data_IF_187542490252
#
_entry.id   IF_187542490252
#
_cell.length_a   1.000
_cell.length_b   1.000
_cell.length_c   1.000
_cell.angle_alpha   90.00
_cell.angle_beta   90.00
_cell.angle_gamma   90.00
#
_symmetry.space_group_name_H-M   'P 1'
#
loop_
_entity.id
_entity.type
_entity.pdbx_description
1 polymer ?
#
# COMPACT_ATOMS: atom_id res chain seq x y z
N UNK A 1 -24.11 -27.34 -9.49
CA UNK A 1 -23.11 -27.04 -8.76
C UNK A 1 -23.15 -25.57 -7.99
N UNK A 2 -23.23 -26.05 -6.61
CA UNK A 2 -22.72 -24.16 -5.93
C UNK A 2 -21.43 -24.11 -5.14
N UNK A 3 -20.94 -22.99 -6.27
CA UNK A 3 -20.04 -22.63 -6.21
C UNK A 3 -20.30 -20.99 -5.77
N UNK A 4 -20.29 -21.02 -3.88
CA UNK A 4 -21.12 -19.20 -3.58
C UNK A 4 -20.59 -19.48 -2.21
N UNK A 5 -19.67 -18.06 -1.91
CA UNK A 5 -20.02 -17.76 -1.23
C UNK A 5 -18.27 -17.48 -0.03
N UNK A 6 -17.41 -17.98 -0.89
CA UNK A 6 -15.91 -18.32 -0.53
C UNK A 6 -15.23 -16.67 -0.64
N UNK A 7 -15.47 -16.01 -1.67
CA UNK A 7 -15.21 -14.72 -1.57
C UNK A 7 -15.79 -13.62 -0.32
N UNK A 8 -16.63 -13.53 -0.03
CA UNK A 8 -17.90 -12.86 0.86
C UNK A 8 -16.88 -12.85 2.53
N UNK A 9 -16.35 -14.50 2.66
CA UNK A 9 -15.87 -14.50 4.02
C UNK A 9 -14.65 -13.82 3.78
N UNK A 10 -13.60 -13.66 3.39
CA UNK A 10 -12.48 -12.99 2.51
C UNK A 10 -12.43 -11.65 3.02
N UNK A 11 -13.64 -10.93 2.21
CA UNK A 11 -13.53 -9.34 2.64
C UNK A 11 -14.71 -9.44 3.60
N UNK A 12 -15.18 -10.00 4.55
CA UNK A 12 -15.72 -9.88 6.06
C UNK A 12 -14.39 -10.17 7.08
N UNK A 13 -13.75 -10.77 6.60
CA UNK A 13 -12.33 -11.18 7.36
C UNK A 13 -11.33 -9.61 7.52
N UNK A 14 -11.32 -9.50 6.31
CA UNK A 14 -10.03 -8.19 6.27
C UNK A 14 -10.80 -6.93 6.79
N UNK A 15 -12.45 -6.90 7.03
CA UNK A 15 -13.29 -5.34 6.90
C UNK A 15 -13.28 -5.53 8.61
N UNK A 16 -13.56 -7.09 9.09
CA UNK A 16 -13.37 -7.86 10.34
C UNK A 16 -11.98 -7.36 11.31
N UNK A 17 -10.69 -7.67 10.70
CA UNK A 17 -9.34 -7.36 11.18
C UNK A 17 -8.97 -6.21 11.16
N UNK A 18 -9.62 -5.25 10.07
CA UNK A 18 -9.33 -3.55 10.61
C UNK A 18 -10.37 -3.23 11.27
N UNK A 19 -11.52 -3.56 11.90
CA UNK A 19 -12.62 -3.22 12.80
C UNK A 19 -11.82 -3.50 14.03
N UNK A 20 -11.30 -4.93 14.48
CA UNK A 20 -11.14 -5.36 15.49
C UNK A 20 -9.77 -5.00 16.10
N UNK A 21 -8.58 -4.58 14.98
CA UNK A 21 -7.92 -3.26 15.20
C UNK A 21 -8.66 -2.04 15.96
N UNK A 22 -9.20 -1.87 15.22
CA UNK A 22 -10.20 -0.35 16.11
C UNK A 22 -11.18 -0.59 16.91
N UNK A 23 -11.59 -1.98 17.25
CA UNK A 23 -12.18 -1.76 18.42
C UNK A 23 -11.87 -2.31 19.76
N UNK A 24 -10.06 -2.04 20.06
CA UNK A 24 -10.13 -2.20 21.94
C UNK A 24 -11.06 -1.59 22.91
N UNK A 25 -11.69 -1.92 23.48
CA UNK A 25 -12.55 -1.06 24.43
C UNK A 25 -11.40 -0.36 25.66
N UNK A 26 -12.43 1.19 25.13
CA UNK A 26 -12.10 2.45 26.13
C UNK A 26 -12.16 1.57 27.64
N UNK A 27 -11.56 0.41 27.94
CA UNK A 27 -12.00 0.25 29.59
C UNK A 27 -11.40 1.41 30.52
N UNK A 28 -12.55 2.38 30.37
CA UNK A 28 -12.66 2.89 31.62
C UNK A 28 -12.74 2.58 33.29
N UNK A 29 -11.52 1.92 33.26
CA UNK A 29 -11.02 1.66 35.14
C UNK A 29 -10.05 1.06 35.54
N UNK A 30 -9.11 1.25 35.74
CA UNK A 30 -7.86 0.88 36.23
C UNK A 30 -6.71 2.64 36.34
N UNK A 31 -6.17 2.55 37.47
CA UNK A 31 -4.83 3.70 36.93
C UNK A 31 -3.85 2.56 37.14
N UNK A 32 -3.32 1.92 35.71
CA UNK A 32 -2.02 1.50 35.95
C UNK A 32 -0.92 1.85 35.15
N UNK A 33 -0.10 1.85 36.08
CA UNK A 33 0.98 2.20 36.09
C UNK A 33 1.47 1.71 34.42
N UNK A 34 2.05 2.06 33.36
CA UNK A 34 2.31 2.01 32.55
C UNK A 34 3.69 0.87 32.52
N UNK A 35 3.02 -0.09 31.60
CA UNK A 35 3.72 -1.56 31.72
C UNK A 35 4.96 -1.38 30.94
N UNK A 36 6.46 -1.42 31.07
CA UNK A 36 7.35 -1.17 30.55
C UNK A 36 7.52 -1.64 29.65
N UNK A 37 7.98 -1.21 28.66
CA UNK A 37 8.48 -1.42 27.06
C UNK A 37 9.22 -3.10 27.48
N UNK A 38 8.84 -4.32 27.00
CA UNK A 38 8.93 -5.61 27.56
C UNK A 38 9.95 -5.89 26.74
N UNK A 39 10.35 -5.49 25.56
CA UNK A 39 11.47 -5.61 25.07
C UNK A 39 12.06 -4.42 24.06
N UNK A 40 13.00 -3.97 24.11
CA UNK A 40 13.90 -3.05 23.42
C UNK A 40 13.33 -3.17 21.90
N UNK A 41 12.25 -2.58 21.46
CA UNK A 41 11.71 -1.95 20.21
C UNK A 41 12.95 -1.36 19.54
N UNK A 42 13.77 -1.78 18.38
CA UNK A 42 15.08 -0.64 18.13
C UNK A 42 14.38 0.70 17.53
N UNK A 43 13.12 0.29 17.53
CA UNK A 43 11.94 1.53 16.70
C UNK A 43 12.52 2.59 18.05
N UNK A 44 12.68 2.51 19.15
CA UNK A 44 12.90 3.55 20.26
C UNK A 44 14.37 4.38 20.24
N UNK A 45 15.63 3.43 19.41
CA UNK A 45 16.82 3.83 19.32
C UNK A 45 17.22 4.02 18.08
N UNK A 46 17.04 5.35 17.57
CA UNK A 46 17.50 5.73 16.15
C UNK A 46 18.79 6.42 16.15
N UNK A 47 19.84 5.70 17.50
CA UNK A 47 20.96 6.22 17.74
C UNK A 47 22.00 5.54 16.39
N UNK A 48 22.59 6.79 15.73
CA UNK A 48 23.66 6.17 14.73
C UNK A 48 24.60 5.30 15.35
N UNK A 49 25.19 5.21 16.72
CA UNK A 49 26.31 4.82 17.26
C UNK A 49 25.98 3.17 18.09
N UNK A 50 24.88 2.26 17.55
CA UNK A 50 24.92 0.98 17.53
C UNK A 50 25.81 0.15 17.37
N UNK A 51 26.97 0.01 17.42
CA UNK A 51 28.15 -0.96 17.29
C UNK A 51 27.72 -2.02 16.36
N UNK A 52 26.69 -2.65 16.94
CA UNK A 52 26.42 -4.30 16.31
C UNK A 52 24.83 -3.80 15.80
N UNK A 53 24.68 -3.84 14.15
CA UNK A 53 23.58 -3.63 13.81
C UNK A 53 23.26 -4.54 13.46
N UNK A 54 22.23 -5.59 13.31
CA UNK A 54 22.03 -6.90 12.19
C UNK A 54 22.25 -6.77 10.74
N UNK A 55 23.03 -7.41 10.52
CA UNK A 55 22.69 -6.94 8.98
C UNK A 55 21.92 -7.29 7.92
N UNK A 56 21.67 -6.88 6.79
CA UNK A 56 20.29 -6.30 5.91
C UNK A 56 19.70 -7.80 5.54
N UNK A 57 20.65 -9.11 5.33
CA UNK A 57 20.29 -10.16 4.87
C UNK A 57 19.33 -10.90 6.04
N UNK A 58 19.83 -10.76 7.55
CA UNK A 58 18.70 -11.05 8.64
C UNK A 58 17.51 -10.28 8.24
N UNK A 59 17.24 -9.16 8.54
CA UNK A 59 16.04 -8.72 8.32
C UNK A 59 15.58 -9.01 7.17
N UNK A 60 15.81 -9.16 6.01
CA UNK A 60 15.36 -9.62 4.25
C UNK A 60 14.63 -11.11 4.61
N UNK A 61 15.26 -11.97 5.54
CA UNK A 61 15.05 -13.74 5.49
C UNK A 61 13.73 -14.05 5.70
N UNK A 62 12.51 -12.79 6.39
CA UNK A 62 11.29 -13.11 6.26
C UNK A 62 10.93 -13.51 4.64
N UNK A 63 9.75 -14.36 4.77
CA UNK A 63 8.97 -14.84 3.54
C UNK A 63 8.56 -14.03 2.89
N UNK A 64 7.61 -12.87 3.80
CA UNK A 64 7.12 -11.18 3.19
C UNK A 64 8.31 -10.53 2.72
N UNK A 65 9.12 -10.41 3.16
CA UNK A 65 10.32 -9.95 2.32
C UNK A 65 10.85 -10.64 0.74
N UNK A 66 10.87 -11.65 0.81
CA UNK A 66 11.34 -12.42 -0.10
C UNK A 66 10.23 -11.58 -1.57
N UNK A 67 8.80 -12.03 -0.66
CA UNK A 67 7.84 -11.35 -1.78
C UNK A 67 7.95 -10.20 -2.09
N UNK A 68 7.97 -9.28 -1.43
CA UNK A 68 8.35 -7.82 -1.50
C UNK A 68 9.54 -7.68 -2.66
N UNK A 69 10.63 -8.11 -2.31
CA UNK A 69 11.58 -7.99 -3.35
C UNK A 69 11.32 -8.65 -4.95
N UNK A 70 10.90 -9.64 -4.82
CA UNK A 70 10.16 -10.20 -5.99
C UNK A 70 9.59 -8.88 -6.95
N UNK A 71 8.06 -8.77 -6.22
CA UNK A 71 7.28 -7.56 -7.15
C UNK A 71 8.02 -6.40 -7.11
N UNK A 72 9.29 -5.91 -6.19
CA UNK A 72 10.27 -4.86 -6.50
C UNK A 72 10.87 -5.24 -8.06
N UNK A 73 11.28 -6.59 -7.96
CA UNK A 73 12.12 -6.72 -9.42
C UNK A 73 11.33 -6.56 -10.61
N UNK A 74 10.11 -6.83 -10.80
CA UNK A 74 8.80 -6.92 -11.41
C UNK A 74 8.81 -5.28 -11.90
N UNK A 75 8.45 -4.29 -10.41
CA UNK A 75 8.17 -3.17 -10.72
C UNK A 75 9.29 -2.10 -11.23
N UNK A 76 11.19 -2.84 -11.05
CA UNK A 76 11.68 -2.16 -11.89
C UNK A 76 11.99 -2.70 -13.08
N UNK A 77 11.49 -3.69 -13.64
CA UNK A 77 11.14 -4.06 -15.27
C UNK A 77 9.86 -3.21 -15.91
N UNK A 78 8.58 -3.19 -14.92
CA UNK A 78 7.89 -2.10 -15.71
C UNK A 78 8.61 -0.87 -15.75
N UNK A 79 8.81 -0.08 -14.55
CA UNK A 79 9.45 0.87 -14.44
C UNK A 79 10.34 1.40 -15.48
N UNK A 80 11.76 0.56 -15.59
CA UNK A 80 12.14 0.57 -16.84
C UNK A 80 11.86 0.90 -18.05
N UNK A 81 10.35 -0.18 -18.40
CA UNK A 81 9.60 -0.18 -19.68
C UNK A 81 8.83 1.26 -20.00
N UNK A 82 8.34 1.67 -18.99
CA UNK A 82 8.08 2.93 -19.03
C UNK A 82 9.14 4.33 -19.28
N UNK A 83 10.16 4.19 -19.07
CA UNK A 83 11.34 4.92 -19.28
C UNK A 83 11.27 5.17 -20.09
N UNK A 84 11.81 3.67 -21.35
CA UNK A 84 12.04 3.66 -22.53
C UNK A 84 10.44 3.61 -24.28
N UNK A 85 9.61 3.58 -23.00
CA UNK A 85 7.95 3.80 -23.80
C UNK A 85 8.04 2.47 -24.54
N UNK A 86 8.31 1.19 -23.79
CA UNK A 86 8.10 -0.47 -24.00
C UNK A 86 6.86 -1.45 -23.89
N UNK A 87 5.74 -0.73 -24.81
CA UNK A 87 4.82 -1.21 -23.91
C UNK A 87 3.80 -2.78 -24.86
N UNK A 88 4.95 -3.70 -24.79
CA UNK A 88 4.62 -5.10 -26.04
C UNK A 88 3.81 -6.02 -24.84
N UNK A 89 3.89 -7.18 -25.36
CA UNK A 89 3.35 -8.38 -24.46
C UNK A 89 3.96 -8.66 -23.46
N UNK A 90 5.22 -8.52 -23.48
CA UNK A 90 5.91 -8.41 -22.14
C UNK A 90 5.33 -7.69 -20.86
N UNK A 91 5.32 -6.26 -21.52
CA UNK A 91 4.68 -5.26 -20.34
C UNK A 91 3.52 -5.76 -19.74
N UNK A 92 2.61 -6.10 -20.38
CA UNK A 92 1.52 -6.91 -19.91
C UNK A 92 1.62 -8.18 -19.22
N UNK A 93 2.42 -9.07 -19.23
CA UNK A 93 2.79 -9.99 -18.60
C UNK A 93 3.69 -9.76 -17.11
N UNK A 94 4.29 -8.77 -17.24
CA UNK A 94 4.92 -7.80 -16.18
C UNK A 94 3.81 -7.18 -15.04
N UNK A 95 2.83 -6.86 -15.66
CA UNK A 95 1.48 -5.94 -14.94
C UNK A 95 0.55 -7.60 -14.01
N UNK A 96 0.40 -8.50 -14.68
CA UNK A 96 0.21 -9.54 -14.24
C UNK A 96 0.31 -9.91 -12.58
N UNK A 97 1.77 -10.47 -13.10
CA UNK A 97 2.87 -10.65 -12.50
C UNK A 97 2.74 -9.36 -11.34
N UNK A 98 2.97 -8.62 -11.21
CA UNK A 98 2.58 -7.47 -10.67
C UNK A 98 1.53 -7.31 -9.61
N UNK A 99 0.76 -7.65 -9.95
CA UNK A 99 -1.01 -7.80 -9.54
C UNK A 99 -1.02 -8.55 -8.90
N UNK A 100 -0.71 -10.40 -9.37
CA UNK A 100 -0.18 -11.44 -8.56
C UNK A 100 0.56 -11.24 -7.93
N UNK A 101 1.85 -10.70 -7.60
CA UNK A 101 2.40 -10.28 -6.07
C UNK A 101 1.74 -9.67 -4.98
N UNK A 102 1.44 -8.61 -5.59
CA UNK A 102 0.73 -7.41 -4.76
C UNK A 102 -0.31 -8.24 -4.02
N UNK A 103 -1.13 -8.81 -4.90
CA UNK A 103 -2.43 -9.34 -4.15
C UNK A 103 -1.79 -10.63 -3.02
N UNK A 104 -0.84 -11.32 -3.70
CA UNK A 104 -0.32 -12.30 -2.52
C UNK A 104 0.57 -11.59 -1.09
N UNK A 105 0.78 -10.02 -1.75
CA UNK A 105 1.07 -9.47 -0.11
C UNK A 105 0.36 -9.06 0.83
N UNK A 106 -0.99 -9.22 0.16
CA UNK A 106 -1.89 -8.58 1.37
C UNK A 106 -2.50 -9.99 1.82
N UNK A 107 -2.48 -11.04 1.07
CA UNK A 107 -2.85 -12.45 1.78
C UNK A 107 -1.60 -12.57 2.83
N UNK A 108 -0.46 -12.15 2.34
CA UNK A 108 0.46 -12.29 3.38
C UNK A 108 0.65 -11.65 4.62
N UNK A 109 0.39 -10.34 4.82
CA UNK A 109 0.13 -9.45 5.94
C UNK A 109 -1.44 -9.75 6.21
N UNK A 110 -2.40 -10.44 6.23
CA UNK A 110 -3.53 -10.97 6.74
C UNK A 110 -3.15 -12.28 7.54
N UNK A 111 -1.77 -13.23 6.97
CA UNK A 111 -1.27 -14.48 7.79
C UNK A 111 0.15 -13.50 8.78
N UNK A 112 0.31 -12.96 8.73
CA UNK A 112 1.27 -12.37 9.54
C UNK A 112 0.83 -11.54 10.32
N UNK A 113 -1.01 -10.92 10.28
CA UNK A 113 -1.66 -10.40 11.41
C UNK A 113 -2.49 -11.28 12.47
N UNK A 114 -2.78 -12.78 11.67
CA UNK A 114 -3.26 -13.74 12.14
C UNK A 114 -2.08 -14.43 13.19
N UNK A 115 -1.18 -14.76 12.33
CA UNK A 115 -0.18 -15.43 13.23
C UNK A 115 0.24 -14.44 14.62
N UNK A 116 0.26 -13.18 14.30
CA UNK A 116 1.56 -12.04 15.15
C UNK A 116 2.85 -12.15 14.65
N UNK A 117 3.27 -13.07 13.64
CA UNK A 117 4.39 -13.13 13.48
C UNK A 117 5.10 -11.74 12.63
N UNK A 118 6.35 -11.62 13.84
CA UNK A 118 7.17 -10.10 13.42
C UNK A 118 5.89 -9.12 13.46
N UNK A 119 5.02 -8.62 14.50
CA UNK A 119 4.17 -7.95 14.89
C UNK A 119 4.76 -7.03 16.24
N UNK A 120 5.09 -6.22 16.34
CA UNK A 120 5.85 -5.23 17.43
C UNK A 120 4.28 -5.72 18.74
N UNK A 121 4.69 -6.21 19.45
CA UNK A 121 3.93 -6.41 21.12
C UNK A 121 3.57 -5.15 21.56
N UNK A 122 4.44 -4.14 21.36
CA UNK A 122 4.29 -2.54 21.35
C UNK A 122 3.44 -1.63 21.30
N UNK A 123 2.20 -1.26 22.57
CA UNK A 123 1.74 -0.20 21.61
C UNK A 123 1.87 0.71 21.12
N UNK A 124 1.34 1.26 20.14
CA UNK A 124 1.78 2.57 19.26
C UNK A 124 0.27 3.80 19.32
N UNK A 125 0.94 4.65 19.37
CA UNK A 125 -0.50 5.69 18.72
C UNK A 125 -1.24 5.46 17.42
N UNK A 126 -2.15 5.62 16.96
CA UNK A 126 -2.82 5.86 15.67
C UNK A 126 -1.99 4.46 14.67
N UNK A 127 -1.68 5.12 12.94
CA UNK A 127 -1.02 4.56 12.26
C UNK A 127 0.28 4.05 12.52
N UNK A 128 0.93 4.41 13.25
CA UNK A 128 2.24 3.88 13.77
C UNK A 128 2.35 2.47 14.26
N UNK A 129 1.19 1.93 14.93
CA UNK A 129 0.70 0.55 15.31
C UNK A 129 1.72 -0.07 14.24
N UNK A 130 2.28 -0.71 14.53
CA UNK A 130 3.15 -1.99 13.96
C UNK A 130 1.42 -3.12 13.15
N UNK A 131 0.68 -3.69 13.56
CA UNK A 131 -0.25 -4.12 12.75
C UNK A 131 -1.01 -3.19 12.59
N UNK A 132 -1.15 -2.09 13.00
CA UNK A 132 -2.39 -1.03 12.02
C UNK A 132 -1.50 -0.50 10.62
N UNK A 133 -0.26 -0.34 10.56
CA UNK A 133 0.31 -0.28 9.37
C UNK A 133 0.96 -1.77 8.43
N UNK A 134 0.69 -2.83 8.91
CA UNK A 134 0.81 -4.08 8.40
C UNK A 134 -0.90 -4.33 7.41
N UNK A 135 -1.46 -4.19 8.79
CA UNK A 135 -3.34 -4.10 8.00
C UNK A 135 -3.63 -3.33 6.34
N UNK A 136 -2.92 -1.95 7.09
CA UNK A 136 -3.14 -0.83 6.02
C UNK A 136 -2.35 -0.92 4.82
N UNK A 137 -0.99 -1.48 4.93
CA UNK A 137 -0.45 -1.79 4.03
C UNK A 137 -0.72 -3.25 2.69
N UNK A 138 -0.94 -4.23 3.95
CA UNK A 138 -2.48 -5.20 3.10
C UNK A 138 -3.45 -4.89 2.31
N UNK A 139 -4.19 -3.94 2.95
CA UNK A 139 -5.60 -3.84 2.64
C UNK A 139 -4.94 -2.30 0.83
N UNK A 140 -4.05 -1.46 1.15
CA UNK A 140 -3.71 -0.84 0.15
C UNK A 140 -2.48 -1.78 -1.23
N UNK A 141 -2.11 -2.75 -0.79
CA UNK A 141 -1.86 -3.80 -1.78
C UNK A 141 -2.96 -4.28 -2.82
N UNK A 142 -4.23 -4.67 -1.68
CA UNK A 142 -5.13 -5.28 -2.58
C UNK A 142 -5.90 -4.17 -3.60
N UNK A 143 -6.31 -2.62 -2.45
CA UNK A 143 -7.02 -2.21 -3.51
C UNK A 143 -6.17 -1.59 -4.55
N UNK A 144 -4.87 -1.70 -4.60
CA UNK A 144 -4.09 -0.81 -6.05
C UNK A 144 -4.32 -1.96 -6.70
N UNK A 145 -3.56 -3.40 -6.46
CA UNK A 145 -3.77 -4.58 -7.24
C UNK A 145 -5.04 -4.82 -8.57
N UNK A 146 -6.52 -4.94 -7.66
CA UNK A 146 -7.83 -4.32 -8.27
C UNK A 146 -7.58 -3.07 -9.21
N UNK A 147 -7.34 -2.32 -8.88
CA UNK A 147 -7.64 -1.19 -9.59
C UNK A 147 -6.47 -1.14 -10.76
N UNK A 148 -4.99 -1.40 -10.62
CA UNK A 148 -4.37 -1.68 -12.00
C UNK A 148 -4.66 -3.10 -12.83
N UNK A 149 -5.25 -4.30 -12.19
CA UNK A 149 -5.87 -5.16 -12.92
C UNK A 149 -7.28 -4.33 -13.86
N UNK A 150 -8.06 -3.94 -13.22
CA UNK A 150 -9.61 -3.36 -13.59
C UNK A 150 -9.11 -2.38 -14.65
N UNK A 151 -7.70 -1.56 -14.71
CA UNK A 151 -7.86 -0.42 -15.88
C UNK A 151 -6.72 -1.03 -16.76
N UNK A 152 -6.16 -2.38 -16.77
CA UNK A 152 -5.38 -3.34 -17.70
C UNK A 152 -6.21 -3.86 -18.69
N UNK A 153 -5.11 -3.94 -19.86
CA UNK A 153 -5.78 -4.40 -21.16
C UNK A 153 -5.43 -6.30 -20.77
N UNK A 154 -5.12 -6.57 -19.80
CA UNK A 154 -5.06 -8.20 -18.81
C UNK A 154 -6.60 -8.13 -17.81
N UNK A 155 -7.57 -7.37 -18.04
CA UNK A 155 -8.43 -7.77 -16.86
C UNK A 155 -9.44 -8.40 -17.60
N UNK A 156 -9.28 -9.60 -16.98
CA UNK A 156 -10.36 -10.67 -17.09
C UNK A 156 -11.98 -10.13 -17.44
N UNK A 157 -12.69 -11.14 -18.09
CA UNK A 157 -14.01 -11.06 -18.49
C UNK A 157 -14.92 -11.28 -16.79
N UNK A 158 -15.78 -10.65 -16.75
CA UNK A 158 -16.16 -10.56 -15.06
C UNK A 158 -15.96 -9.80 -13.98
N UNK A 159 -14.79 -8.84 -14.15
CA UNK A 159 -14.06 -8.73 -13.04
C UNK A 159 -14.79 -7.20 -12.68
N UNK A 160 -15.41 -6.78 -13.96
CA UNK A 160 -16.36 -5.34 -13.75
C UNK A 160 -17.58 -5.57 -12.86
N UNK A 161 -18.35 -7.16 -12.40
CA UNK A 161 -19.38 -7.79 -11.77
C UNK A 161 -18.96 -7.43 -10.16
N UNK A 162 -18.06 -6.82 -10.02
CA UNK A 162 -17.82 -6.44 -8.69
C UNK A 162 -16.86 -4.60 -8.28
N UNK A 163 -16.88 -4.56 -9.66
CA UNK A 163 -16.47 -2.84 -9.06
C UNK A 163 -17.02 -1.82 -8.46
N UNK A 164 -18.30 -1.64 -7.98
CA UNK A 164 -19.13 -1.58 -7.34
C UNK A 164 -18.49 -1.97 -5.71
N UNK A 165 -18.44 -2.92 -5.17
CA UNK A 165 -17.76 -3.22 -4.02
C UNK A 165 -16.30 -3.25 -3.78
N UNK A 166 -15.49 -3.29 -4.77
CA UNK A 166 -14.18 -3.20 -4.42
C UNK A 166 -13.66 -1.67 -5.20
N UNK A 167 -14.56 -0.89 -5.67
CA UNK A 167 -14.34 0.66 -5.63
C UNK A 167 -14.48 1.35 -3.72
N UNK A 168 -15.61 0.89 -3.42
CA UNK A 168 -16.00 1.31 -2.13
C UNK A 168 -15.29 0.98 -1.12
N UNK A 169 -14.42 -0.37 -1.17
CA UNK A 169 -13.15 -0.85 -0.45
C UNK A 169 -11.72 0.10 -0.62
N UNK A 170 -11.90 0.18 -2.05
CA UNK A 170 -10.82 0.88 -2.46
C UNK A 170 -10.56 2.46 -1.98
N UNK A 171 -11.65 2.56 -1.88
CA UNK A 171 -11.85 4.29 -1.48
C UNK A 171 -11.66 4.87 0.03
N UNK A 172 -12.18 3.49 0.65
CA UNK A 172 -12.19 3.44 2.11
C UNK A 172 -10.36 3.65 2.41
N UNK A 173 -9.97 2.62 1.87
CA UNK A 173 -8.34 2.44 1.91
C UNK A 173 -7.52 3.62 1.62
N UNK A 174 -8.17 4.14 0.88
CA UNK A 174 -7.19 5.48 0.03
C UNK A 174 -7.64 6.75 1.25
N UNK A 175 -8.66 6.94 1.45
CA UNK A 175 -9.41 8.25 2.50
C UNK A 175 -8.54 7.59 3.58
N UNK A 176 -8.18 6.72 4.37
CA UNK A 176 -7.81 6.32 5.51
C UNK A 176 -6.39 6.76 5.40
N UNK A 177 -5.95 5.99 4.25
CA UNK A 177 -4.45 6.52 4.41
C UNK A 177 -4.44 8.33 4.44
N UNK A 178 -4.85 8.74 3.75
CA UNK A 178 -4.65 10.13 3.81
C UNK A 178 -5.50 10.39 5.18
N UNK A 179 -5.86 10.66 5.98
CA UNK A 179 -6.95 10.75 6.77
C UNK A 179 -5.93 10.41 8.40
N UNK A 180 -5.62 8.62 8.06
CA UNK A 180 -5.34 8.53 9.59
C UNK A 180 -3.81 8.62 10.08
N UNK A 181 -2.52 9.20 9.17
CA UNK A 181 -1.54 9.64 9.29
C UNK A 181 -2.08 11.36 10.12
N UNK A 182 -2.88 12.13 9.23
CA UNK A 182 -3.38 13.31 9.87
C UNK A 182 -3.53 13.61 11.59
N UNK A 183 -4.41 12.34 11.54
CA UNK A 183 -5.31 12.30 12.95
C UNK A 183 -4.18 11.91 14.11
N UNK A 184 -3.32 10.72 13.54
CA UNK A 184 -2.30 10.27 14.46
C UNK A 184 -1.37 11.53 14.48
N UNK A 185 -0.75 12.61 13.84
CA UNK A 185 -0.09 13.50 14.20
C UNK A 185 -0.36 14.63 15.30
N UNK A 186 -2.27 14.74 15.06
CA UNK A 186 -2.95 15.88 16.24
C UNK A 186 -2.95 14.49 16.86
N UNK A 187 -2.69 13.69 17.52
CA UNK A 187 -2.92 12.93 19.11
C UNK A 187 -4.32 12.56 19.30
N UNK A 188 -4.97 12.82 18.24
CA UNK A 188 -6.57 12.08 18.05
C UNK A 188 -6.72 10.57 18.57
N UNK A 189 -5.87 10.02 18.65
CA UNK A 189 -6.00 8.30 18.69
C UNK A 189 -5.51 8.61 20.42
N UNK A 190 -6.72 8.50 21.01
CA UNK A 190 -6.76 7.74 22.28
C UNK A 190 -5.82 8.44 23.52
N UNK A 191 -6.06 8.99 24.58
CA UNK A 191 -5.75 9.95 25.31
C UNK A 191 -4.40 9.08 26.18
N UNK A 192 -4.53 7.92 26.10
CA UNK A 192 -4.10 6.91 27.15
C UNK A 192 -2.90 5.99 26.74
N UNK A 193 -2.58 6.23 25.16
CA UNK A 193 -1.58 5.87 24.13
C UNK A 193 -0.22 6.96 24.42
N UNK A 194 0.84 5.97 24.80
CA UNK A 194 1.96 6.95 24.88
C UNK A 194 2.21 8.06 23.58
N UNK A 195 3.20 9.08 23.77
CA UNK A 195 3.37 10.32 22.92
C UNK A 195 4.45 9.66 21.96
N UNK A 196 4.03 10.28 20.86
CA UNK A 196 5.13 10.06 19.58
C UNK A 196 6.05 10.53 19.63
N UNK A 197 7.05 10.08 19.66
CA UNK A 197 8.71 10.15 19.59
C UNK A 197 8.99 10.64 18.42
N UNK A 198 9.80 11.31 18.07
CA UNK A 198 10.55 12.17 16.68
C UNK A 198 10.78 11.44 15.92
N UNK A 199 11.35 9.85 16.23
CA UNK A 199 10.94 8.71 15.08
C UNK A 199 9.67 8.56 14.38
N UNK A 200 9.04 8.65 15.52
CA UNK A 200 7.25 8.05 15.25
C UNK A 200 6.72 9.26 14.19
N UNK A 201 6.59 10.64 15.16
CA UNK A 201 6.63 11.69 14.29
C UNK A 201 7.13 12.03 12.37
N UNK A 202 8.61 11.93 12.65
CA UNK A 202 9.11 11.83 11.10
C UNK A 202 7.88 10.56 10.21
N UNK A 203 7.73 9.17 11.10
CA UNK A 203 7.34 8.27 9.67
C UNK A 203 6.04 8.66 10.19
N UNK A 204 5.19 9.19 10.52
CA UNK A 204 3.80 10.06 10.63
C UNK A 204 3.54 10.97 9.43
N UNK A 205 4.87 11.69 9.57
CA UNK A 205 4.81 12.70 8.19
C UNK A 205 5.17 12.12 7.18
N UNK A 206 5.87 11.22 7.00
CA UNK A 206 6.20 10.31 5.68
C UNK A 206 4.83 9.83 5.60
N UNK A 207 3.95 9.03 5.90
CA UNK A 207 2.59 8.03 5.60
C UNK A 207 1.80 9.58 5.53
N UNK A 208 1.39 10.82 5.61
CA UNK A 208 0.96 11.90 5.33
C UNK A 208 1.01 12.33 3.88
N UNK A 209 2.43 12.37 3.23
CA UNK A 209 2.83 12.16 1.91
C UNK A 209 2.31 10.93 1.33
N UNK A 210 2.35 9.86 1.72
CA UNK A 210 2.10 8.30 0.72
C UNK A 210 0.39 8.72 0.92
N UNK A 211 -0.32 8.93 1.63
CA UNK A 211 -1.61 9.23 1.99
C UNK A 211 -1.82 9.96 1.07
N UNK A 212 -1.58 11.28 0.90
CA UNK A 212 -1.97 12.11 -0.36
C UNK A 212 -2.20 11.37 -1.46
N UNK A 213 -0.53 11.24 -2.01
CA UNK A 213 -0.20 10.55 -3.16
C UNK A 213 -1.45 9.20 -3.61
N UNK A 214 -2.09 8.25 -2.67
CA UNK A 214 -3.05 7.48 -2.78
C UNK A 214 -4.40 8.01 -3.18
N UNK A 215 -4.57 9.55 -2.40
CA UNK A 215 -5.66 9.73 -2.54
C UNK A 215 -6.43 10.78 -3.91
N UNK A 216 -5.14 10.69 -4.66
CA UNK A 216 -5.46 10.62 -6.29
C UNK A 216 -5.81 9.79 -7.08
N UNK A 217 -6.20 8.53 -6.63
CA UNK A 217 -7.14 7.23 -7.18
C UNK A 217 -7.91 7.64 -6.83
N UNK A 218 -8.25 8.03 -6.16
CA UNK A 218 -10.33 8.07 -5.40
C UNK A 218 -11.20 8.52 -6.38
N UNK A 219 -10.91 9.53 -7.09
CA UNK A 219 -11.97 9.39 -8.47
C UNK A 219 -11.79 8.18 -9.46
N UNK A 220 -10.60 7.60 -9.79
CA UNK A 220 -10.87 6.32 -10.47
C UNK A 220 -11.88 5.31 -10.01
N UNK A 221 -11.50 4.90 -8.78
CA UNK A 221 -12.22 4.41 -7.94
C UNK A 221 -13.83 4.73 -8.27
N UNK A 222 -14.18 5.94 -7.93
CA UNK A 222 -15.35 5.84 -7.50
C UNK A 222 -16.06 6.14 -9.22
N UNK A 223 -14.98 6.89 -10.09
CA UNK A 223 -15.58 6.91 -11.82
C UNK A 223 -15.76 4.57 -12.20
N UNK A 224 -15.13 4.36 -11.82
CA UNK A 224 -15.22 2.31 -11.61
C UNK A 224 -16.42 1.70 -11.10
N UNK A 225 -16.71 2.52 -9.72
CA UNK A 225 -17.92 2.02 -9.11
C UNK A 225 -19.00 2.91 -9.51
N UNK A 226 -19.37 3.91 -10.10
CA UNK A 226 -20.36 4.63 -10.48
C UNK A 226 -20.82 4.52 -12.13
N UNK A 227 -19.60 4.17 -12.24
CA UNK A 227 -19.54 3.53 -14.23
C UNK A 227 -19.60 2.54 -14.13
N UNK A 228 -20.20 2.23 -15.47
CA UNK A 228 -20.91 0.85 -16.13
C UNK A 228 -19.55 0.38 -16.45
N UNK A 229 -19.41 -1.13 -16.76
CA UNK A 229 -18.46 -1.46 -17.84
C UNK A 229 -18.16 -0.78 -19.65
N UNK A 230 -19.38 -0.47 -19.92
CA UNK A 230 -19.37 0.07 -20.83
C UNK A 230 -19.24 1.38 -20.91
N UNK A 231 -18.92 2.36 -19.92
CA UNK A 231 -18.49 3.63 -19.77
C UNK A 231 -16.33 3.37 -19.93
N UNK A 232 -16.12 2.06 -18.73
CA UNK A 232 -14.43 2.09 -19.38
C UNK A 232 -14.21 1.49 -20.86
N UNK A 233 -15.15 0.40 -21.63
CA UNK A 233 -14.96 0.33 -22.94
C UNK A 233 -14.74 1.48 -24.29
N UNK A 234 -15.84 2.39 -23.78
CA UNK A 234 -16.05 3.46 -23.94
C UNK A 234 -14.43 4.43 -24.18
N UNK A 235 -14.38 4.49 -23.06
CA UNK A 235 -12.80 5.20 -23.02
C UNK A 235 -11.66 4.78 -23.46
N UNK A 236 -11.55 3.27 -23.53
CA UNK A 236 -10.44 2.55 -23.61
C UNK A 236 -10.90 2.87 -25.62
N UNK A 237 -11.91 2.55 -25.38
CA UNK A 237 -11.95 2.78 -27.16
C UNK A 237 -11.57 3.50 -27.91
N UNK A 238 -12.08 5.25 -27.58
CA UNK A 238 -11.73 6.35 -27.62
C UNK A 238 -10.19 6.72 -27.62
N UNK A 239 -9.36 6.05 -26.54
CA UNK A 239 -8.21 6.55 -25.85
C UNK A 239 -7.69 5.00 -25.51
N UNK A 240 -6.86 4.41 -26.47
CA UNK A 240 -6.48 3.08 -25.75
C UNK A 240 -4.99 2.77 -24.94
N UNK A 241 -4.69 4.07 -25.09
CA UNK A 241 -3.02 4.28 -24.18
C UNK A 241 -3.77 4.33 -23.15
N UNK A 242 -4.98 4.72 -22.27
CA UNK A 242 -5.45 5.15 -21.54
C UNK A 242 -5.31 3.74 -20.70
N UNK A 243 -5.77 2.90 -21.05
CA UNK A 243 -5.78 1.11 -20.17
C UNK A 243 -4.21 1.11 -19.48
N UNK A 244 -3.20 1.43 -20.14
CA UNK A 244 -1.82 1.07 -19.87
C UNK A 244 -1.24 2.11 -18.95
N UNK A 245 -1.81 3.17 -19.27
CA UNK A 245 -1.33 4.14 -18.61
C UNK A 245 -2.46 4.47 -16.80
N UNK A 246 -3.99 3.85 -16.98
CA UNK A 246 -4.29 4.00 -15.55
C UNK A 246 -3.83 2.35 -15.00
N UNK A 247 -3.29 1.81 -15.50
CA UNK A 247 -2.62 0.35 -14.91
C UNK A 247 -1.15 0.52 -14.38
N UNK A 248 -0.98 1.47 -15.43
CA UNK A 248 1.25 1.48 -14.74
C UNK A 248 0.95 2.30 -13.37
N UNK A 249 0.35 3.33 -13.85
CA UNK A 249 0.26 4.39 -12.76
C UNK A 249 -0.08 4.09 -11.01
N UNK A 250 -1.43 2.83 -11.51
CA UNK A 250 -1.38 2.31 -10.01
C UNK A 250 -0.75 1.27 -9.43
N UNK A 251 0.21 0.92 -10.04
CA UNK A 251 1.58 -0.09 -9.99
C UNK A 251 2.43 0.55 -9.65
N UNK A 252 3.20 1.73 -9.88
CA UNK A 252 3.92 2.34 -9.85
C UNK A 252 3.58 2.83 -7.89
N UNK A 253 2.18 3.09 -7.31
CA UNK A 253 1.92 3.31 -5.98
C UNK A 253 2.19 1.95 -5.26
N UNK A 254 1.93 0.31 -6.10
CA UNK A 254 2.33 -0.86 -5.19
C UNK A 254 3.09 -0.70 -5.03
N UNK A 255 4.45 -0.60 -5.83
CA UNK A 255 5.79 -0.68 -5.57
C UNK A 255 6.56 0.59 -4.51
N UNK A 256 6.18 1.57 -4.53
CA UNK A 256 6.28 2.78 -3.91
C UNK A 256 5.89 2.10 -2.08
N UNK A 257 4.52 1.71 -2.21
CA UNK A 257 3.97 0.83 -0.97
C UNK A 257 4.77 -0.21 -0.08
N UNK A 258 5.49 -1.08 -1.61
CA UNK A 258 6.00 -2.13 -0.78
C UNK A 258 7.44 -1.81 -0.86
N UNK A 259 8.27 -1.02 -1.22
CA UNK A 259 9.52 -0.38 -0.94
C UNK A 259 9.52 0.43 0.48
N UNK A 260 8.09 0.96 0.67
CA UNK A 260 8.11 1.69 2.07
C UNK A 260 8.04 0.46 3.08
N UNK A 261 7.64 -0.59 2.84
CA UNK A 261 7.21 -1.69 4.09
C UNK A 261 8.31 -2.35 4.37
N UNK A 262 9.45 -2.62 3.07
CA UNK A 262 10.27 -3.29 3.23
C UNK A 262 11.31 -2.58 4.00
N UNK A 263 11.76 -0.91 3.53
CA UNK A 263 12.00 -0.06 4.59
C UNK A 263 11.66 0.39 5.86
N UNK A 264 10.50 0.06 6.12
CA UNK A 264 9.44 0.00 7.69
C UNK A 264 10.37 -1.53 8.15
N UNK A 265 10.76 -2.32 7.57
CA UNK A 265 11.13 -3.24 8.03
C UNK A 265 12.38 -3.66 8.25
N UNK A 266 12.87 -3.08 7.37
CA UNK A 266 14.90 -2.76 8.15
C UNK A 266 14.99 -2.27 8.75
N UNK A 267 14.20 -1.01 8.78
CA UNK A 267 14.68 -0.19 10.37
C UNK A 267 14.16 -0.62 11.47
N UNK A 268 12.85 -1.10 11.58
CA UNK A 268 12.47 -2.21 12.61
C UNK A 268 13.18 -3.23 13.02
N UNK A 269 13.56 -3.78 12.34
CA UNK A 269 15.21 -4.86 12.91
C UNK A 269 16.26 -4.06 13.34
N UNK A 270 16.72 -3.06 13.21
CA UNK A 270 17.84 -2.47 13.60
C UNK A 270 18.79 -2.01 12.69
N UNK A 271 18.50 -2.53 11.54
CA UNK A 271 19.49 -2.56 10.67
C UNK A 271 20.06 -1.01 10.41
N UNK A 272 19.59 0.00 10.03
CA UNK A 272 20.03 1.36 9.78
C UNK A 272 18.99 2.20 10.76
N UNK A 273 19.08 3.83 10.89
CA UNK A 273 18.37 4.35 11.50
C UNK A 273 17.42 4.96 10.78
N UNK A 274 16.14 5.55 10.96
CA UNK A 274 15.06 5.50 10.13
C UNK A 274 15.39 6.96 9.34
N UNK A 275 16.24 7.94 9.95
CA UNK A 275 16.93 9.09 9.58
C UNK A 275 17.43 8.92 8.48
N UNK A 276 18.45 7.60 8.13
CA UNK A 276 19.00 7.22 6.83
C UNK A 276 18.05 6.44 5.74
N UNK A 277 17.55 5.90 6.84
CA UNK A 277 16.17 4.72 5.80
C UNK A 277 15.43 6.07 5.07
N UNK A 278 14.53 6.85 5.40
CA UNK A 278 14.04 7.69 4.75
C UNK A 278 14.25 8.34 3.82
N UNK A 279 15.42 9.07 3.79
CA UNK A 279 15.71 9.82 3.14
C UNK A 279 15.97 9.02 1.55
N UNK A 280 16.93 7.47 1.80
CA UNK A 280 16.85 6.64 0.55
C UNK A 280 15.56 6.08 0.22
N UNK A 281 14.75 6.04 0.77
CA UNK A 281 13.49 5.46 0.48
C UNK A 281 12.66 6.59 -0.53
N UNK A 282 12.83 7.88 -0.18
CA UNK A 282 12.32 8.76 -1.08
C UNK A 282 13.07 8.55 -2.67
N UNK A 283 14.08 8.62 -2.95
CA UNK A 283 15.05 8.38 -3.79
C UNK A 283 14.43 6.91 -4.59
N UNK A 284 14.37 5.91 -4.00
CA UNK A 284 13.43 4.96 -4.65
C UNK A 284 12.36 5.12 -5.12
N UNK A 285 11.38 5.64 -4.18
CA UNK A 285 10.56 6.11 -4.91
C UNK A 285 10.35 7.12 -5.75
N UNK A 286 10.71 8.49 -6.00
CA UNK A 286 10.85 8.61 -7.27
C UNK A 286 11.46 8.07 -8.59
N UNK A 287 12.16 6.93 -8.58
CA UNK A 287 12.69 6.34 -9.73
C UNK A 287 12.10 5.27 -9.91
N UNK A 288 10.91 4.73 -8.76
CA UNK A 288 10.35 3.16 -8.96
C UNK A 288 8.42 4.27 -9.43
N UNK A 289 8.17 5.31 -8.69
CA UNK A 289 6.80 5.89 -9.23
C UNK A 289 6.88 7.01 -10.21
N UNK A 290 7.45 8.26 -10.01
CA UNK A 290 7.41 9.29 -10.44
C UNK A 290 7.96 9.24 -11.82
N UNK A 291 9.95 8.93 -12.02
CA UNK A 291 10.29 9.05 -13.07
C UNK A 291 9.27 8.35 -14.22
N UNK A 292 9.04 6.73 -14.04
CA UNK A 292 8.45 5.91 -14.89
C UNK A 292 7.00 6.87 -14.72
N UNK A 293 6.55 7.60 -14.19
CA UNK A 293 5.08 8.12 -14.40
C UNK A 293 4.99 9.17 -15.17
N UNK A 294 6.09 9.77 -15.02
CA UNK A 294 6.21 11.25 -16.15
C UNK A 294 6.73 10.79 -17.50
N UNK A 295 8.01 9.44 -17.40
CA UNK A 295 8.31 9.21 -18.72
C UNK A 295 6.80 8.24 -19.42
N UNK A 296 5.93 7.81 -19.19
CA UNK A 296 4.76 7.05 -19.25
C UNK A 296 3.85 8.12 -19.60
N UNK A 297 3.59 9.28 -19.02
CA UNK A 297 2.80 10.38 -20.05
C UNK A 297 3.14 11.18 -21.06
N UNK A 298 4.41 10.97 -21.11
CA UNK A 298 5.43 11.94 -21.88
C UNK A 298 5.15 10.77 -23.42
N UNK A 299 4.99 9.50 -23.46
CA UNK A 299 5.14 8.41 -24.38
C UNK A 299 3.68 8.17 -24.64
N UNK A 300 2.98 7.93 -23.65
CA UNK A 300 1.31 7.89 -23.84
C UNK A 300 0.54 9.11 -23.84
N UNK A 301 0.96 10.47 -23.91
CA UNK A 301 0.02 11.32 -23.68
C UNK A 301 -0.49 12.14 -24.86
N UNK A 302 -0.30 11.22 -26.34
CA UNK A 302 -1.30 11.48 -27.47
C UNK A 302 -2.08 11.23 -27.61
N UNK A 303 -2.52 10.03 -26.63
CA UNK A 303 -3.65 9.14 -26.88
C UNK A 303 -4.21 8.63 -25.40
N UNK A 304 -4.57 9.78 -24.55
CA UNK A 304 -4.82 9.64 -23.04
C UNK A 304 -6.01 10.65 -23.47
N UNK A 305 -6.66 11.11 -22.60
CA UNK A 305 -7.34 12.20 -21.87
C UNK A 305 -8.40 11.94 -20.68
N UNK A 306 -7.91 12.57 -19.83
CA UNK A 306 -7.95 13.56 -18.51
C UNK A 306 -10.03 13.66 -18.65
N UNK A 307 -10.56 14.19 -19.64
CA UNK A 307 -11.48 14.98 -19.66
C UNK A 307 -12.49 13.89 -20.35
N UNK A 308 -12.48 12.97 -21.37
CA UNK A 308 -13.22 12.49 -21.09
C UNK A 308 -13.52 10.64 -20.53
N UNK A 309 -12.49 11.13 -19.46
CA UNK A 309 -12.85 9.56 -18.53
C UNK A 309 -13.98 10.57 -17.53
N UNK A 310 -14.69 11.96 -17.32
CA UNK A 310 -15.29 12.60 -16.52
C UNK A 310 -16.79 12.85 -17.36
N UNK A 311 -16.89 13.06 -18.84
CA UNK A 311 -17.60 13.76 -19.25
C UNK A 311 -18.51 11.94 -20.45
N UNK A 312 -19.77 12.36 -19.98
CA UNK A 312 -20.86 11.39 -21.24
C UNK A 312 -20.36 12.46 -22.62
#
# INVERSE_FOLDING_TARGET
MRTGNTMGRFSVALIACAAHAYQRPLSLDRPRLAPLRTQPDYLITDSADLSNRPPLTEALANPRDALAMALLAVGGRISLANVVGAYDTTYVDAERWAVALGAASAAAAVAQLVSKYNISPNERRGIIDDATVTAFAGAYSLAVSWLALRASTACPPGLSDYDAPCAALAVLVFAYGAVAPVLTLLGLYGSERPELSETETLRATGLVAIGTLGAIFIPDCVAFGLGSSAWWDRVSALHPSQQTLESSTSLFALFATEASMVAHRVGKAGCAPFAQIVPAFVVVCFALAIAPCVAALYWLGGDISFFSFYRD
#
